data_IF_932936013769
#
_entry.id   IF_932936013769
#
_cell.length_a   1.000
_cell.length_b   1.000
_cell.length_c   1.000
_cell.angle_alpha   90.00
_cell.angle_beta   90.00
_cell.angle_gamma   90.00
#
_symmetry.space_group_name_H-M   'P 1'
#
loop_
_entity.id
_entity.type
_entity.pdbx_description
1 polymer ?
#
# COMPACT_ATOMS: atom_id res chain seq x y z
N UNK A 1 -15.07 27.86 -8.68
CA UNK A 1 -13.82 27.02 -8.16
C UNK A 1 -13.19 26.23 -8.94
N UNK A 2 -11.90 26.76 -8.66
CA UNK A 2 -11.22 25.60 -9.89
C UNK A 2 -10.71 24.10 -8.57
N UNK A 3 -11.37 23.33 -9.53
CA UNK A 3 -10.91 22.10 -8.64
C UNK A 3 -9.45 21.99 -8.73
N UNK A 4 -8.88 22.17 -8.06
CA UNK A 4 -7.64 22.12 -7.89
C UNK A 4 -7.48 20.55 -7.22
N UNK A 5 -7.12 19.46 -7.95
CA UNK A 5 -6.76 17.90 -7.75
C UNK A 5 -5.13 18.53 -7.44
N UNK A 6 -5.28 17.91 -5.90
CA UNK A 6 -4.22 18.29 -5.72
C UNK A 6 -3.28 16.43 -5.79
N UNK A 7 -2.86 16.34 -6.87
CA UNK A 7 -2.56 14.98 -7.31
C UNK A 7 -1.11 14.82 -6.46
N UNK A 8 -1.29 13.61 -5.77
CA UNK A 8 0.09 13.24 -5.09
C UNK A 8 1.51 12.81 -5.91
N UNK A 9 2.48 13.42 -6.53
CA UNK A 9 3.67 13.55 -6.83
C UNK A 9 4.75 12.70 -6.44
N UNK A 10 5.49 12.35 -6.93
CA UNK A 10 6.60 11.56 -6.19
C UNK A 10 8.01 12.93 -6.40
N UNK A 11 8.60 12.55 -5.37
CA UNK A 11 9.92 13.74 -5.13
C UNK A 11 10.54 12.94 -6.35
N UNK A 12 11.44 13.96 -6.79
CA UNK A 12 12.49 14.14 -7.88
C UNK A 12 14.00 14.52 -7.54
N UNK A 13 14.81 14.35 -8.19
CA UNK A 13 16.22 14.81 -8.02
C UNK A 13 16.07 15.58 -9.61
N UNK A 14 15.51 15.96 -10.00
CA UNK A 14 15.48 16.98 -11.18
C UNK A 14 15.67 18.22 -11.02
N UNK A 15 17.03 19.08 -11.50
CA UNK A 15 17.41 19.95 -10.84
C UNK A 15 16.42 21.04 -11.43
N UNK A 16 16.47 22.50 -11.01
CA UNK A 16 15.74 23.34 -11.31
C UNK A 16 16.18 23.90 -12.87
N UNK A 17 17.31 24.13 -13.22
CA UNK A 17 18.32 24.42 -14.87
C UNK A 17 17.44 23.28 -15.78
N UNK A 18 16.62 22.25 -15.36
CA UNK A 18 16.62 21.07 -16.74
C UNK A 18 15.24 21.82 -17.08
N UNK A 19 15.37 21.66 -18.60
CA UNK A 19 14.44 21.80 -19.50
C UNK A 19 13.26 21.33 -19.14
N UNK A 20 12.38 19.78 -18.26
CA UNK A 20 11.64 19.51 -18.23
C UNK A 20 11.34 19.49 -16.55
N UNK A 21 12.04 20.71 -15.66
CA UNK A 21 11.50 21.31 -14.50
C UNK A 21 10.29 22.42 -14.86
N UNK A 22 9.67 22.45 -13.65
CA UNK A 22 9.41 20.97 -12.74
C UNK A 22 8.68 19.67 -13.51
N UNK A 23 9.75 18.39 -12.81
CA UNK A 23 9.40 17.48 -13.30
C UNK A 23 8.19 16.97 -12.32
N UNK A 24 7.01 16.72 -12.46
CA UNK A 24 5.99 15.88 -11.36
C UNK A 24 4.92 15.23 -12.03
N UNK A 25 5.12 14.02 -11.44
CA UNK A 25 4.63 12.68 -12.07
C UNK A 25 3.92 12.12 -11.02
N UNK A 26 2.33 12.28 -11.12
CA UNK A 26 1.41 11.30 -10.05
C UNK A 26 1.64 9.89 -9.77
N UNK A 27 1.18 9.48 -8.82
CA UNK A 27 1.13 8.08 -8.21
C UNK A 27 0.82 7.18 -9.35
N UNK A 28 1.33 6.42 -9.48
CA UNK A 28 0.61 4.76 -10.24
C UNK A 28 0.28 5.60 -11.67
N UNK A 29 1.51 6.65 -12.49
CA UNK A 29 1.81 6.93 -13.46
C UNK A 29 3.17 6.93 -14.21
N UNK A 30 3.49 7.12 -15.25
CA UNK A 30 4.48 7.45 -15.56
C UNK A 30 4.65 8.29 -17.05
N UNK A 31 5.98 9.18 -17.12
CA UNK A 31 6.13 9.78 -18.23
C UNK A 31 7.38 9.29 -19.41
N UNK A 32 7.38 9.88 -19.94
CA UNK A 32 8.92 9.45 -20.93
C UNK A 32 9.30 10.94 -20.90
N UNK A 33 10.23 11.53 -20.86
CA UNK A 33 11.38 12.29 -20.73
C UNK A 33 12.45 12.47 -21.43
N UNK A 34 13.72 13.06 -22.15
CA UNK A 34 14.80 13.71 -22.39
C UNK A 34 14.25 12.87 -24.34
N UNK A 35 13.67 13.34 -24.87
CA UNK A 35 12.98 12.95 -26.15
C UNK A 35 12.77 11.57 -26.18
N UNK A 36 11.74 11.09 -25.16
CA UNK A 36 11.51 9.60 -25.04
C UNK A 36 12.77 8.38 -24.71
N UNK A 37 13.86 8.86 -24.44
CA UNK A 37 15.15 8.63 -23.80
C UNK A 37 15.21 8.05 -22.23
N UNK A 38 14.13 8.62 -21.56
CA UNK A 38 13.89 7.97 -20.27
C UNK A 38 12.78 8.22 -19.35
N UNK A 39 11.98 6.66 -18.92
CA UNK A 39 10.91 6.38 -18.89
C UNK A 39 10.51 7.11 -17.06
N UNK A 40 9.96 7.34 -16.28
CA UNK A 40 9.85 7.74 -14.58
C UNK A 40 8.96 7.18 -14.63
N UNK A 41 8.61 6.65 -13.40
CA UNK A 41 7.19 6.30 -13.16
C UNK A 41 7.30 6.68 -11.41
N UNK A 42 6.03 7.06 -10.86
CA UNK A 42 5.68 7.45 -9.65
C UNK A 42 5.11 6.35 -8.69
N UNK A 43 4.64 5.80 -7.70
CA UNK A 43 4.43 4.68 -6.55
C UNK A 43 5.09 5.17 -5.59
N UNK A 44 3.40 5.22 -4.67
CA UNK A 44 3.76 5.20 -3.23
C UNK A 44 3.90 4.40 -2.62
N UNK A 45 4.52 3.01 -3.02
CA UNK A 45 5.05 2.05 -2.70
C UNK A 45 7.03 2.15 -2.05
N UNK A 46 7.00 2.72 -3.06
CA UNK A 46 9.00 3.75 -3.02
C UNK A 46 9.01 4.69 -2.39
N UNK A 47 8.17 4.86 -1.65
CA UNK A 47 8.36 6.16 0.06
C UNK A 47 7.98 7.48 -1.25
N UNK A 48 7.15 7.77 -1.91
CA UNK A 48 6.90 8.47 -2.95
C UNK A 48 8.36 9.54 -3.62
N UNK A 49 9.36 8.42 -3.72
CA UNK A 49 10.31 8.29 -4.97
C UNK A 49 10.49 8.36 -6.40
N UNK A 50 10.64 9.20 -7.14
CA UNK A 50 10.87 8.84 -8.59
C UNK A 50 11.42 7.63 -8.96
N UNK A 51 11.06 6.69 -9.65
CA UNK A 51 11.90 5.54 -10.35
C UNK A 51 11.92 5.61 -11.50
N UNK A 52 13.24 5.90 -12.46
CA UNK A 52 13.42 6.30 -13.92
C UNK A 52 13.75 4.97 -13.98
N UNK A 53 14.30 4.81 -15.61
CA UNK A 53 14.94 3.86 -16.41
C UNK A 53 15.43 4.45 -17.43
N UNK A 54 15.91 3.56 -18.23
CA UNK A 54 16.20 3.79 -19.39
C UNK A 54 14.77 3.50 -20.56
N UNK A 55 13.66 4.11 -21.34
CA UNK A 55 13.42 3.68 -22.01
C UNK A 55 13.15 2.53 -22.96
N UNK A 56 14.13 2.52 -23.47
CA UNK A 56 15.00 1.37 -24.81
C UNK A 56 14.03 1.84 -25.68
N UNK A 57 13.13 2.89 -25.85
CA UNK A 57 12.51 3.22 -27.15
C UNK A 57 13.59 3.61 -28.35
N UNK A 58 12.95 4.65 -29.52
CA UNK A 58 13.88 5.41 -30.29
C UNK A 58 13.15 6.88 -29.87
N UNK A 59 14.83 7.22 -29.46
CA UNK A 59 14.20 8.68 -29.33
C UNK A 59 13.24 9.52 -30.18
N UNK A 60 12.67 10.75 -29.89
CA UNK A 60 11.70 11.53 -31.01
C UNK A 60 12.33 12.16 -31.46
N UNK A 61 13.11 13.01 -31.34
CA UNK A 61 14.04 14.20 -32.07
C UNK A 61 15.78 14.13 -32.00
N UNK A 62 16.35 13.08 -31.35
CA UNK A 62 17.60 12.98 -31.03
C UNK A 62 17.58 11.37 -32.05
N UNK A 63 19.17 11.91 -32.15
CA UNK A 63 20.01 11.05 -33.22
C UNK A 63 19.90 9.34 -32.63
N UNK A 64 20.49 9.65 -31.12
CA UNK A 64 20.37 8.04 -30.36
C UNK A 64 20.68 9.28 -29.08
N UNK A 65 20.15 8.59 -27.85
CA UNK A 65 19.90 8.61 -26.17
C UNK A 65 21.75 8.62 -26.18
N UNK A 66 22.02 9.98 -25.42
CA UNK A 66 23.17 9.77 -25.01
C UNK A 66 23.50 8.95 -23.73
N UNK A 67 24.26 8.97 -23.00
CA UNK A 67 25.33 8.27 -21.80
C UNK A 67 24.18 8.78 -20.69
N UNK A 68 23.58 7.71 -19.80
CA UNK A 68 22.64 7.46 -18.96
C UNK A 68 23.35 7.45 -17.54
N UNK A 69 24.62 7.31 -17.81
CA UNK A 69 25.68 6.62 -16.45
C UNK A 69 25.60 7.70 -15.54
N UNK A 70 25.78 7.42 -14.32
CA UNK A 70 26.06 8.49 -13.22
C UNK A 70 27.56 8.53 -13.17
N UNK A 71 27.81 9.74 -12.35
CA UNK A 71 29.22 10.28 -12.69
C UNK A 71 29.69 9.33 -11.18
N UNK A 72 31.43 9.53 -11.16
CA UNK A 72 32.01 8.06 -10.53
C UNK A 72 31.38 6.94 -10.21
N UNK A 73 30.56 6.29 -10.66
CA UNK A 73 29.82 5.06 -10.81
C UNK A 73 30.16 4.24 -11.90
N UNK A 74 29.42 2.60 -11.76
CA UNK A 74 29.35 2.09 -13.27
C UNK A 74 27.75 1.81 -13.48
N UNK A 75 26.87 2.28 -12.52
CA UNK A 75 25.49 2.68 -12.49
C UNK A 75 24.80 3.05 -13.23
N UNK A 76 23.95 2.94 -14.19
CA UNK A 76 23.08 3.68 -15.18
C UNK A 76 21.76 3.88 -14.78
N UNK A 77 20.88 4.84 -14.70
CA UNK A 77 19.73 5.07 -14.62
C UNK A 77 19.03 4.12 -13.90
N UNK A 78 18.51 4.55 -12.83
CA UNK A 78 17.44 2.84 -11.83
C UNK A 78 18.26 1.75 -11.51
N UNK A 79 20.09 2.07 -11.57
CA UNK A 79 20.67 0.59 -10.89
C UNK A 79 21.07 1.28 -9.84
N UNK A 80 21.01 0.53 -8.93
CA UNK A 80 21.38 0.58 -7.42
C UNK A 80 22.18 -0.84 -6.70
N UNK A 81 23.25 0.02 -6.06
CA UNK A 81 24.49 -1.12 -5.55
C UNK A 81 23.62 -0.76 -4.07
N UNK A 82 24.27 -2.29 -3.07
CA UNK A 82 23.61 -2.22 -2.25
C UNK A 82 25.13 -2.17 -1.35
N UNK A 83 25.92 -1.43 -0.69
CA UNK A 83 27.03 -1.57 0.02
C UNK A 83 26.65 -1.64 1.82
N UNK A 84 26.89 -2.67 2.37
CA UNK A 84 26.20 -2.79 3.90
C UNK A 84 25.30 -2.49 3.93
N UNK A 85 24.73 -1.98 4.96
CA UNK A 85 23.49 -0.97 4.91
C UNK A 85 23.31 0.13 4.21
N UNK A 86 24.52 0.65 3.33
CA UNK A 86 23.85 2.02 2.40
C UNK A 86 23.30 1.12 0.85
N UNK A 87 22.36 1.97 0.81
CA UNK A 87 21.65 1.85 -0.83
C UNK A 87 21.88 2.99 -1.72
N UNK A 88 22.74 2.82 -2.64
CA UNK A 88 23.05 4.28 -3.58
C UNK A 88 22.24 3.64 -4.86
N UNK A 89 21.47 4.76 -5.80
CA UNK A 89 20.51 4.44 -6.74
C UNK A 89 21.30 5.75 -7.82
N UNK A 90 21.68 4.84 -8.92
CA UNK A 90 21.49 6.17 -9.72
C UNK A 90 20.31 6.84 -10.56
N UNK A 91 20.06 8.20 -9.68
CA UNK A 91 18.79 9.03 -10.45
C UNK A 91 18.68 9.94 -11.84
N UNK A 92 17.37 9.74 -12.00
CA UNK A 92 17.74 11.13 -12.94
C UNK A 92 17.46 12.35 -12.82
N UNK A 93 18.22 13.57 -13.18
CA UNK A 93 18.44 14.72 -12.62
C UNK A 93 18.03 15.77 -13.47
N UNK A 94 17.21 14.96 -14.60
CA UNK A 94 16.97 15.88 -15.88
C UNK A 94 17.98 16.26 -16.94
N UNK A 95 17.37 16.94 -18.23
CA UNK A 95 18.15 16.94 -19.24
C UNK A 95 18.26 18.86 -20.01
N UNK A 96 19.66 18.78 -20.66
CA UNK A 96 19.60 19.96 -21.34
C UNK A 96 18.88 20.19 -22.85
N UNK A 97 18.92 21.25 -23.00
CA UNK A 97 18.65 21.58 -24.54
C UNK A 97 19.77 21.17 -25.79
N UNK A 98 20.75 20.73 -25.13
CA UNK A 98 22.07 20.41 -26.09
C UNK A 98 22.61 18.60 -25.78
N UNK A 99 21.30 18.03 -25.30
CA UNK A 99 20.92 16.65 -25.69
C UNK A 99 21.80 16.05 -24.85
N UNK A 100 22.33 16.89 -23.23
CA UNK A 100 23.09 16.16 -22.15
C UNK A 100 21.82 15.61 -21.54
N UNK A 101 22.04 14.34 -20.77
CA UNK A 101 20.96 13.52 -19.62
C UNK A 101 21.62 13.98 -18.12
N UNK A 102 20.93 14.40 -17.28
CA UNK A 102 21.59 14.89 -15.75
C UNK A 102 21.45 13.49 -15.01
N UNK A 103 22.31 13.53 -13.98
CA UNK A 103 22.49 12.49 -13.14
C UNK A 103 22.83 12.41 -11.72
N UNK A 104 22.29 11.90 -10.72
CA UNK A 104 23.29 11.91 -9.76
C UNK A 104 22.81 11.09 -9.16
N UNK A 105 23.78 10.47 -7.68
CA UNK A 105 23.45 9.61 -7.00
C UNK A 105 22.66 9.90 -5.48
N UNK A 106 21.93 9.04 -5.81
CA UNK A 106 21.00 9.28 -4.18
C UNK A 106 21.24 7.88 -3.68
N UNK A 107 21.77 8.32 -2.31
CA UNK A 107 22.26 7.43 -1.29
C UNK A 107 21.32 7.52 0.11
N UNK A 108 20.69 6.03 0.14
CA UNK A 108 20.22 5.83 1.38
C UNK A 108 20.77 4.89 2.15
N UNK A 109 21.25 5.86 3.72
CA UNK A 109 21.53 4.56 4.75
C UNK A 109 20.54 3.82 5.63
N UNK A 110 20.64 2.89 5.19
CA UNK A 110 19.69 2.11 6.79
C UNK A 110 20.44 1.58 8.00
N UNK A 111 21.37 1.84 7.98
CA UNK A 111 22.42 1.27 9.27
C UNK A 111 22.10 1.52 10.38
N UNK A 112 21.78 0.83 11.69
CA UNK A 112 21.53 1.06 12.49
C UNK A 112 22.33 2.51 13.20
N UNK A 113 21.90 3.38 13.84
CA UNK A 113 22.99 4.41 14.72
C UNK A 113 23.14 3.80 15.53
N UNK A 114 24.56 3.69 15.38
CA UNK A 114 25.42 3.40 17.06
C UNK A 114 25.44 4.57 17.73
N UNK A 115 24.72 4.37 18.60
CA UNK A 115 24.66 5.32 20.06
C UNK A 115 26.26 5.15 19.94
N UNK A 116 26.85 6.25 20.51
CA UNK A 116 28.11 6.22 21.64
C UNK A 116 28.37 5.16 22.17
N UNK A 117 29.21 4.73 22.62
CA UNK A 117 29.34 3.70 24.18
C UNK A 117 28.73 4.82 25.08
N UNK A 118 27.49 4.26 25.54
CA UNK A 118 26.88 5.32 26.82
C UNK A 118 25.19 5.50 26.53
N UNK A 119 25.16 5.04 24.96
CA UNK A 119 23.92 5.97 24.53
C UNK A 119 22.88 4.53 24.55
N UNK A 120 22.11 4.23 25.93
CA UNK A 120 21.34 2.92 25.73
C UNK A 120 20.48 2.67 24.76
N UNK A 121 20.07 1.33 23.94
CA UNK A 121 19.54 0.81 23.16
C UNK A 121 18.36 1.11 23.43
N UNK A 122 17.43 2.34 22.54
CA UNK A 122 16.29 2.76 22.64
C UNK A 122 15.15 1.72 22.35
N UNK A 123 14.32 0.93 23.25
CA UNK A 123 13.46 -0.34 23.17
C UNK A 123 12.49 0.48 22.30
N UNK A 124 12.50 0.31 20.46
CA UNK A 124 11.53 0.04 19.78
C UNK A 124 10.62 -1.21 20.24
N UNK A 125 9.86 -1.08 21.13
CA UNK A 125 9.32 -1.76 21.72
C UNK A 125 7.88 -1.22 20.46
N UNK A 126 7.20 -1.90 19.98
CA UNK A 126 6.10 -1.22 19.33
C UNK A 126 4.89 -1.44 20.68
N UNK A 127 4.59 -0.39 20.93
CA UNK A 127 3.34 0.10 21.34
C UNK A 127 2.66 -0.18 20.67
N UNK A 128 1.54 -1.11 20.50
CA UNK A 128 0.60 -1.79 20.14
C UNK A 128 -0.44 -0.86 21.09
N UNK A 129 -0.39 0.46 20.81
CA UNK A 129 -1.18 1.15 21.32
C UNK A 129 -2.74 0.42 21.26
N UNK A 130 -3.28 -0.13 21.90
CA UNK A 130 -4.76 -0.57 22.28
C UNK A 130 -5.18 0.88 22.12
N UNK A 131 -5.66 1.45 21.07
CA UNK A 131 -6.58 2.63 21.39
C UNK A 131 -7.65 2.48 22.03
N UNK A 132 -8.08 2.85 23.13
CA UNK A 132 -9.23 1.85 24.10
C UNK A 132 -10.86 1.77 23.37
N UNK A 133 -10.41 3.62 22.37
CA UNK A 133 -11.73 3.11 21.48
C UNK A 133 -12.33 1.89 20.67
N UNK A 134 -10.96 0.99 20.38
CA UNK A 134 -11.62 -0.12 19.78
C UNK A 134 -12.02 -1.03 20.61
N UNK A 135 -11.32 -1.34 22.05
CA UNK A 135 -11.99 -2.01 22.74
C UNK A 135 -13.54 -2.09 22.78
N UNK A 136 -13.90 -0.68 23.40
CA UNK A 136 -15.29 -0.22 23.26
C UNK A 136 -15.89 -0.71 22.16
N UNK A 137 -15.43 -0.69 21.36
CA UNK A 137 -16.12 -1.14 20.01
C UNK A 137 -16.33 -2.38 19.85
N UNK A 138 -15.63 -3.24 20.06
CA UNK A 138 -15.54 -4.40 20.13
C UNK A 138 -15.91 -5.01 21.05
N UNK A 139 -16.25 -4.47 22.14
CA UNK A 139 -17.12 -4.96 23.37
C UNK A 139 -18.30 -4.62 22.66
N UNK A 140 -18.90 -4.14 22.51
CA UNK A 140 -20.23 -3.50 22.17
C UNK A 140 -20.46 -4.49 20.45
N UNK A 141 -19.83 -4.57 19.84
CA UNK A 141 -19.99 -5.50 18.74
C UNK A 141 -20.42 -6.82 19.31
N UNK A 142 -19.33 -7.45 19.91
CA UNK A 142 -19.28 -8.86 20.87
C UNK A 142 -20.82 -9.17 21.56
N UNK A 143 -21.32 -7.95 22.38
CA UNK A 143 -22.56 -7.89 23.30
C UNK A 143 -23.87 -7.76 22.52
N UNK A 144 -23.84 -7.20 21.09
CA UNK A 144 -24.99 -6.93 20.22
C UNK A 144 -24.88 -8.24 19.52
N UNK A 145 -24.16 -9.07 19.07
CA UNK A 145 -23.79 -10.42 18.19
C UNK A 145 -24.28 -11.41 19.46
N UNK A 146 -24.16 -11.24 20.48
CA UNK A 146 -24.25 -12.55 21.75
C UNK A 146 -25.97 -11.78 22.06
N UNK A 147 -26.15 -10.97 21.93
CA UNK A 147 -28.01 -10.39 22.60
C UNK A 147 -28.82 -11.05 21.04
N UNK A 148 -28.29 -10.85 20.53
CA UNK A 148 -29.44 -11.27 18.72
C UNK A 148 -29.11 -12.72 18.46
N UNK A 149 -28.17 -13.11 19.23
CA UNK A 149 -27.87 -15.06 19.34
C UNK A 149 -28.54 -15.70 20.16
N UNK A 150 -28.24 -14.73 21.56
CA UNK A 150 -29.56 -15.19 22.63
C UNK A 150 -30.54 -14.83 21.96
N UNK A 151 -31.45 -13.68 21.49
CA UNK A 151 -33.08 -13.56 21.69
C UNK A 151 -33.22 -14.99 20.43
N UNK A 152 -32.42 -15.03 19.68
CA UNK A 152 -32.71 -15.60 17.73
C UNK A 152 -32.74 -17.15 18.52
N UNK A 153 -31.93 -17.86 19.45
CA UNK A 153 -31.74 -18.77 20.29
C UNK A 153 -33.17 -19.06 20.86
N UNK A 154 -33.67 -18.19 21.99
CA UNK A 154 -34.86 -18.10 22.73
C UNK A 154 -36.05 -17.99 21.76
N UNK A 155 -36.52 -17.57 20.95
CA UNK A 155 -37.07 -17.19 19.53
C UNK A 155 -37.42 -19.13 19.06
N UNK A 156 -36.15 -19.10 18.73
CA UNK A 156 -36.31 -20.80 18.17
C UNK A 156 -36.80 -21.86 18.97
N UNK A 157 -35.87 -21.44 20.58
CA UNK A 157 -37.10 -22.07 21.67
C UNK A 157 -38.28 -22.44 21.89
N UNK A 158 -39.30 -21.02 21.67
CA UNK A 158 -40.43 -20.46 22.00
C UNK A 158 -41.02 -20.99 20.79
N UNK A 159 -40.77 -20.98 19.60
CA UNK A 159 -41.11 -21.89 18.23
C UNK A 159 -41.38 -23.36 18.56
N UNK A 160 -40.04 -24.06 19.20
CA UNK A 160 -39.92 -25.31 18.87
C UNK A 160 -41.09 -25.78 20.41
N UNK A 161 -40.94 -24.80 21.65
CA UNK A 161 -41.72 -25.69 22.49
C UNK A 161 -43.54 -24.97 22.12
N UNK A 162 -43.78 -24.43 21.20
CA UNK A 162 -45.60 -24.60 20.44
C UNK A 162 -45.68 -25.49 19.57
N UNK A 163 -44.39 -26.33 18.96
CA UNK A 163 -44.89 -27.60 18.30
C UNK A 163 -44.80 -29.42 19.07
N UNK A 164 -44.63 -28.86 20.54
CA UNK A 164 -44.60 -29.95 21.22
C UNK A 164 -45.84 -30.00 22.16
N UNK A 165 -47.15 -29.82 21.93
CA UNK A 165 -48.37 -30.28 22.56
C UNK A 165 -49.35 -31.10 21.75
N UNK A 166 -48.42 -32.15 21.39
CA UNK A 166 -49.34 -33.41 20.87
C UNK A 166 -48.61 -34.90 20.49
N UNK A 167 -49.23 -35.62 21.02
CA UNK A 167 -48.76 -37.09 20.86
C UNK A 167 -48.36 -37.83 22.42
N UNK A 168 -48.67 -38.36 23.71
CA UNK A 168 -48.47 -39.54 24.07
C UNK A 168 -50.19 -40.54 24.60
N UNK A 169 -50.19 -40.84 23.75
CA UNK A 169 -51.21 -41.89 23.75
C UNK A 169 -51.89 -42.80 25.62
N UNK A 170 -53.10 -42.74 24.78
CA UNK A 170 -54.34 -43.89 24.70
C UNK A 170 -54.15 -45.15 25.91
N UNK A 171 -55.37 -45.53 26.54
CA UNK A 171 -56.05 -46.49 26.53
C UNK A 171 -57.20 -46.90 25.60
N UNK A 172 -57.49 -48.29 25.05
CA UNK A 172 -58.02 -49.13 24.97
C UNK A 172 -59.78 -49.19 24.99
N UNK A 173 -60.59 -49.34 23.96
CA UNK A 173 -61.47 -50.38 24.49
C UNK A 173 -62.59 -50.24 23.33
N UNK A 174 -62.10 -51.57 22.33
CA UNK A 174 -63.80 -52.48 21.43
C UNK A 174 -64.79 -52.52 22.30
N UNK A 175 -65.90 -52.76 21.87
CA UNK A 175 -66.20 -54.02 20.94
C UNK A 175 -67.44 -52.86 19.69
N UNK A 176 -67.47 -53.02 18.78
CA UNK A 176 -68.94 -53.48 18.13
C UNK A 176 -69.93 -53.11 18.10
N UNK A 177 -70.62 -53.45 16.32
CA UNK A 177 -71.34 -53.42 16.22
C UNK A 177 -72.63 -53.05 15.98
N UNK A 178 -73.47 -52.03 14.84
CA UNK A 178 -74.03 -52.95 13.21
C UNK A 178 -75.44 -52.00 13.59
N UNK A 179 -75.44 -52.09 12.03
CA UNK A 179 -77.41 -52.12 11.35
C UNK A 179 -77.55 -50.57 11.85
N UNK A 180 -78.27 -49.75 10.34
CA UNK A 180 -79.01 -49.64 9.44
C UNK A 180 -78.34 -49.16 8.42
#
# INVERSE_FOLDING_TARGET
MENIQVALTCNSSVREDSVDSPFLVPNNTYFLTANNCVKCKCDAANNWTLQCEPSGIKPSSWSACPAMQCEDSSLTIGNTITSSCNTTTCAYAGYSSDQNIFTTLATQSTCPVTTAPGGSPGNFASRIGLSWNYLFISIHLICFFQTKRYIFNRYTKKINKSYWVESLCKPESIPKILIR
#
